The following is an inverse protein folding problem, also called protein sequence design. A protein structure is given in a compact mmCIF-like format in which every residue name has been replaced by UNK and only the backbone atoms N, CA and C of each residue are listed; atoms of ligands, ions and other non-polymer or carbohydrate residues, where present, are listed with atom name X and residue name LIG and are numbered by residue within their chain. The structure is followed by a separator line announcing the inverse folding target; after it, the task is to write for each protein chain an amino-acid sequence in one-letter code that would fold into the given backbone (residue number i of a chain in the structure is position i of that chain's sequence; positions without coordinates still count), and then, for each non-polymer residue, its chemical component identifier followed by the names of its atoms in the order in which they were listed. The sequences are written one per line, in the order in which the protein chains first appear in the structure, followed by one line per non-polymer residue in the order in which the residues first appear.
data_IF_810547057626
#
_entry.id   IF_810547057626
#
_cell.length_a   1.000
_cell.length_b   1.000
_cell.length_c   1.000
_cell.angle_alpha   90.00
_cell.angle_beta   90.00
_cell.angle_gamma   90.00
#
_symmetry.space_group_name_H-M   'P 1'
#
loop_
_entity.id
_entity.type
_entity.pdbx_description
1 polymer ?
#
# COMPACT_ATOMS: atom_id res chain seq x y z
N UNK A 1 -26.38 16.65 7.46
CA UNK A 1 -25.34 16.44 6.21
C UNK A 1 -24.26 15.98 6.77
N UNK A 2 -23.66 17.23 7.79
CA UNK A 2 -22.49 16.64 8.27
C UNK A 2 -22.14 15.11 9.17
N UNK A 3 -22.55 15.01 10.10
CA UNK A 3 -22.72 13.33 10.29
C UNK A 3 -22.33 12.42 9.21
N UNK A 4 -23.05 12.21 8.13
CA UNK A 4 -22.85 11.30 6.77
C UNK A 4 -21.57 11.51 6.19
N UNK A 5 -21.22 12.53 6.04
CA UNK A 5 -20.08 13.12 5.21
C UNK A 5 -18.85 12.85 6.10
N UNK A 6 -19.13 12.96 7.39
CA UNK A 6 -18.22 12.22 8.75
C UNK A 6 -17.47 10.84 8.59
N UNK A 7 -18.76 9.73 8.61
CA UNK A 7 -19.07 9.04 8.28
C UNK A 7 -18.46 8.21 6.71
N UNK A 8 -18.69 9.07 5.78
CA UNK A 8 -17.86 8.50 4.38
C UNK A 8 -16.77 8.73 4.63
N UNK A 9 -15.72 9.64 5.16
CA UNK A 9 -14.79 10.07 5.09
C UNK A 9 -13.68 8.84 5.77
N UNK A 10 -14.43 8.45 7.20
CA UNK A 10 -14.07 7.44 8.12
C UNK A 10 -14.21 6.24 6.99
N UNK A 11 -15.57 6.02 6.54
CA UNK A 11 -15.27 4.54 5.61
C UNK A 11 -13.99 4.52 4.40
N UNK A 12 -13.64 5.54 3.95
CA UNK A 12 -12.66 5.70 2.69
C UNK A 12 -11.58 5.66 3.66
N UNK A 13 -10.69 6.61 4.95
CA UNK A 13 -9.74 6.35 5.42
C UNK A 13 -9.69 4.41 5.85
N UNK A 14 -10.90 3.74 6.53
CA UNK A 14 -10.26 2.48 6.62
C UNK A 14 -10.36 1.76 5.06
N UNK A 15 -10.91 1.38 4.11
CA UNK A 15 -10.64 0.87 2.55
C UNK A 15 -9.27 1.48 2.49
N UNK A 16 -8.78 2.36 2.85
CA UNK A 16 -7.64 3.38 2.43
C UNK A 16 -6.18 2.25 2.87
N UNK A 17 -6.74 2.28 4.22
CA UNK A 17 -5.91 1.68 5.19
C UNK A 17 -5.81 -0.07 4.97
N UNK A 18 -7.26 -0.59 4.78
CA UNK A 18 -7.32 -2.00 4.34
C UNK A 18 -6.22 -2.35 3.25
N UNK A 19 -5.73 -1.38 1.98
CA UNK A 19 -5.59 -1.41 1.15
C UNK A 19 -4.01 -1.45 0.91
N UNK A 20 -3.91 -0.27 1.91
CA UNK A 20 -2.47 -0.32 2.36
C UNK A 20 -1.70 -1.38 2.83
N UNK A 21 -2.08 -2.13 3.68
CA UNK A 21 -1.43 -3.10 4.35
C UNK A 21 -1.42 -4.43 3.73
N UNK A 22 -2.66 -4.20 2.79
CA UNK A 22 -2.05 -5.72 1.85
C UNK A 22 -1.39 -5.43 0.93
N UNK A 23 -1.16 -4.27 0.17
CA UNK A 23 0.29 -4.12 -0.96
C UNK A 23 1.66 -3.86 0.30
N UNK A 24 1.47 -3.46 1.66
CA UNK A 24 2.45 -3.64 2.29
C UNK A 24 3.06 -5.18 2.78
N UNK A 25 2.07 -6.23 2.59
CA UNK A 25 2.33 -7.64 2.67
C UNK A 25 3.25 -8.32 1.31
N UNK A 26 2.63 -7.54 0.00
CA UNK A 26 3.23 -8.22 -1.22
C UNK A 26 4.28 -7.35 -1.19
N UNK A 27 4.85 -6.47 -0.73
CA UNK A 27 6.25 -6.14 -0.65
C UNK A 27 7.01 -6.47 0.15
N UNK A 28 6.71 -6.83 1.12
CA UNK A 28 7.70 -7.48 1.97
C UNK A 28 7.91 -8.64 1.37
N UNK A 29 6.99 -9.59 1.04
CA UNK A 29 6.88 -10.78 0.42
C UNK A 29 8.26 -10.61 -1.14
N UNK A 30 7.78 -9.93 -2.03
CA UNK A 30 8.77 -9.34 -2.98
C UNK A 30 10.01 -9.33 -2.60
N UNK A 31 10.28 -8.02 -1.63
CA UNK A 31 11.57 -7.83 -1.48
C UNK A 31 12.57 -8.62 -0.95
N UNK A 32 11.45 -10.23 0.05
CA UNK A 32 12.50 -11.46 0.56
C UNK A 32 12.27 -12.17 -0.63
N UNK A 33 11.41 -12.31 -2.08
CA UNK A 33 12.24 -12.91 -2.85
C UNK A 33 13.10 -12.52 -3.56
N UNK A 34 13.58 -11.42 -4.02
CA UNK A 34 14.12 -10.82 -4.76
C UNK A 34 15.77 -10.67 -4.16
N UNK A 35 15.56 -10.93 -2.29
CA UNK A 35 17.15 -11.30 -1.94
C UNK A 35 17.72 -12.04 -2.15
N UNK A 36 16.44 -13.52 -2.67
CA UNK A 36 17.20 -14.96 -2.53
C UNK A 36 17.11 -15.58 -3.18
N UNK A 37 16.50 -14.94 -4.70
CA UNK A 37 16.57 -15.37 -6.03
C UNK A 37 17.35 -14.65 -7.04
N UNK A 38 18.43 -15.97 -7.17
CA UNK A 38 19.63 -15.47 -8.32
C UNK A 38 19.01 -15.24 -9.52
N UNK A 39 18.02 -15.70 -10.03
CA UNK A 39 17.43 -15.76 -11.27
C UNK A 39 16.13 -14.63 -11.24
N UNK A 40 16.32 -13.86 -10.70
CA UNK A 40 14.95 -12.55 -11.03
C UNK A 40 14.65 -12.29 -12.19
N UNK A 41 13.98 -12.81 -13.23
CA UNK A 41 13.21 -12.25 -14.67
C UNK A 41 12.68 -10.64 -14.56
N UNK A 42 13.54 -9.89 -15.61
CA UNK A 42 13.42 -8.18 -15.88
C UNK A 42 11.70 -8.11 -15.63
N UNK A 43 10.68 -8.78 -16.09
CA UNK A 43 9.77 -8.64 -15.86
C UNK A 43 9.09 -8.62 -14.37
N UNK A 44 9.86 -9.54 -13.61
CA UNK A 44 9.01 -9.26 -12.47
C UNK A 44 9.71 -8.00 -11.63
N UNK A 45 10.80 -7.75 -11.49
CA UNK A 45 11.34 -6.37 -11.09
C UNK A 45 10.18 -5.27 -11.72
N UNK A 46 9.90 -5.32 -12.87
CA UNK A 46 8.98 -4.63 -13.14
C UNK A 46 7.92 -4.45 -12.30
N UNK A 47 7.30 -5.41 -12.15
CA UNK A 47 5.76 -5.76 -11.15
C UNK A 47 6.20 -5.30 -9.81
N UNK A 48 7.55 -5.63 -8.99
CA UNK A 48 7.87 -5.53 -7.73
C UNK A 48 7.87 -3.95 -7.80
N UNK A 49 8.74 -2.84 -8.57
CA UNK A 49 8.85 -1.68 -8.63
C UNK A 49 7.07 -0.97 -8.98
N UNK A 50 6.49 -1.47 -9.65
CA UNK A 50 4.69 -0.59 -9.50
C UNK A 50 4.15 -1.27 -8.19
N UNK A 51 4.13 -2.15 -7.29
CA UNK A 51 3.98 -2.56 -6.13
C UNK A 51 4.30 -0.89 -4.80
N UNK A 52 5.64 -1.18 -5.49
CA UNK A 52 6.21 -0.41 -4.30
C UNK A 52 6.08 0.87 -4.57
N UNK A 53 5.67 1.35 -5.98
CA UNK A 53 4.93 2.73 -6.07
C UNK A 53 3.86 2.76 -5.37
N UNK A 54 2.79 1.57 -6.00
CA UNK A 54 1.72 1.83 -5.18
C UNK A 54 1.30 1.96 -4.05
N UNK A 55 2.19 1.37 -2.88
CA UNK A 55 2.95 1.05 -1.49
C UNK A 55 2.63 2.84 -1.42
N UNK A 56 3.77 3.56 -1.42
CA UNK A 56 4.38 4.62 -1.21
C UNK A 56 3.13 5.70 -1.98
N UNK A 57 2.69 5.54 -2.50
CA UNK A 57 1.29 6.64 -3.03
C UNK A 57 0.69 6.41 -2.14
N UNK A 58 0.31 5.17 -1.32
CA UNK A 58 -0.97 4.84 -0.61
C UNK A 58 -0.63 5.51 1.15
N UNK A 59 0.66 5.29 1.00
CA UNK A 59 1.21 5.76 2.55
C UNK A 59 1.48 7.17 2.61
N UNK A 60 1.58 7.56 1.51
CA UNK A 60 1.82 9.78 1.03
C UNK A 60 0.11 9.45 1.65
N UNK A 61 -0.76 9.32 0.90
CA UNK A 61 -2.23 9.42 1.22
C UNK A 61 -2.70 9.51 2.43
N UNK A 62 -1.93 8.03 3.35
CA UNK A 62 -2.80 8.27 4.59
C UNK A 62 -1.79 8.87 5.71
N UNK A 63 -0.85 9.42 5.16
CA UNK A 63 0.12 10.28 6.26
C UNK A 63 -0.96 11.94 5.53
N UNK A 64 -1.04 12.23 4.89
CA UNK A 64 -1.44 13.08 4.54
C UNK A 64 -3.21 13.44 4.80
N UNK A 65 -3.44 12.42 5.59
CA UNK A 65 -4.94 12.27 6.27
C UNK A 65 -5.07 12.15 7.46
N UNK A 66 -3.98 11.63 7.99
CA UNK A 66 -3.63 11.50 9.22
C UNK A 66 -4.38 10.24 10.19
N UNK A 67 -4.18 9.14 9.25
CA UNK A 67 -4.42 8.02 9.08
C UNK A 67 -3.34 7.41 10.77
N UNK A 68 -4.14 6.30 11.32
CA UNK A 68 -3.49 6.11 12.59
C UNK A 68 -2.55 4.56 11.50
N UNK A 69 -1.97 4.86 10.22
CA UNK A 69 -1.49 3.50 9.48
C UNK A 69 0.07 3.28 10.33
N UNK A 70 0.13 2.16 10.97
CA UNK A 70 1.70 1.89 11.33
C UNK A 70 2.73 1.20 10.86
#
# INVERSE_FOLDING_TARGET
MRKKKRKLRQSKDDELIYHLDKIKQRVNQHDTYMQYSMDAREEMYGMVKAEQAKYWFLLREARARHTTFS
#
